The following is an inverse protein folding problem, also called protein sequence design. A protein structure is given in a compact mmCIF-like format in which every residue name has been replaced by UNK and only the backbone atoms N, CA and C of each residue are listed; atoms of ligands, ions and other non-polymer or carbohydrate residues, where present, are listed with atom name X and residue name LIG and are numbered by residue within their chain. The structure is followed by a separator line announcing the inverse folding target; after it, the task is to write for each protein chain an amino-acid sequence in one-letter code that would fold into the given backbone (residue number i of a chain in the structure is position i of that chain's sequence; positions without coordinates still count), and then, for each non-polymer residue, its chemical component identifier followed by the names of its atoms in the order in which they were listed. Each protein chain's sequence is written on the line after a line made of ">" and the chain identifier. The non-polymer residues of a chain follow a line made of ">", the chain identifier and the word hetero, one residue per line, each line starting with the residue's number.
data_IF_537996482553
#
_entry.id   IF_537996482553
#
_cell.length_a   1.000
_cell.length_b   1.000
_cell.length_c   1.000
_cell.angle_alpha   90.00
_cell.angle_beta   90.00
_cell.angle_gamma   90.00
#
_symmetry.space_group_name_H-M   'P 1'
#
loop_
_entity.id
_entity.type
_entity.pdbx_description
1 polymer ?
#
# COMPACT_ATOMS: atom_id res chain seq x y z
N UNK A 1 -5.36 -24.89 10.28
CA UNK A 1 -6.43 -23.90 10.74
C UNK A 1 -6.17 -23.64 12.13
N UNK A 2 -5.68 -22.82 12.79
CA UNK A 2 -5.99 -22.58 14.70
C UNK A 2 -7.52 -22.40 14.32
N UNK A 3 -7.86 -22.34 15.43
CA UNK A 3 -9.53 -22.13 15.63
C UNK A 3 -10.44 -20.39 15.70
N UNK A 4 -9.77 -19.38 15.10
CA UNK A 4 -9.85 -18.24 14.80
C UNK A 4 -9.74 -17.79 13.16
N UNK A 5 -9.70 -18.96 12.69
CA UNK A 5 -9.27 -18.91 10.77
C UNK A 5 -8.00 -18.21 10.42
N UNK A 6 -7.33 -17.97 11.00
CA UNK A 6 -5.64 -17.29 10.87
C UNK A 6 -5.32 -18.57 9.99
N UNK A 7 -4.54 -17.98 8.79
CA UNK A 7 -3.79 -19.17 8.01
C UNK A 7 -2.50 -19.15 8.39
N UNK A 8 -1.37 -19.53 8.93
CA UNK A 8 0.16 -19.16 8.73
C UNK A 8 0.99 -20.10 7.49
N UNK A 9 1.40 -19.10 7.00
CA UNK A 9 2.04 -19.44 6.31
C UNK A 9 3.70 -19.51 5.60
N UNK A 10 4.71 -20.31 5.93
CA UNK A 10 5.98 -19.71 5.75
C UNK A 10 6.63 -19.70 4.64
N UNK A 11 7.09 -18.85 4.45
CA UNK A 11 8.14 -18.59 2.66
C UNK A 11 9.80 -18.80 3.25
N UNK A 12 10.48 -19.41 2.44
CA UNK A 12 11.97 -19.20 2.48
C UNK A 12 12.49 -18.14 1.47
N UNK A 13 12.95 -17.08 2.98
CA UNK A 13 13.65 -15.95 2.02
C UNK A 13 14.79 -15.83 1.10
N UNK A 14 15.11 -17.05 0.42
CA UNK A 14 16.15 -16.83 -0.61
C UNK A 14 15.61 -18.09 -1.56
N UNK A 15 14.43 -17.90 -2.15
CA UNK A 15 13.71 -17.78 -3.80
C UNK A 15 13.87 -16.50 -4.53
N UNK A 16 14.51 -15.95 -5.24
CA UNK A 16 14.50 -14.98 -5.87
C UNK A 16 13.69 -14.96 -7.01
N UNK A 17 12.20 -15.60 -6.94
CA UNK A 17 11.11 -15.14 -7.53
C UNK A 17 10.31 -13.15 -6.98
N UNK A 18 10.86 -12.38 -7.75
CA UNK A 18 10.41 -11.26 -7.48
C UNK A 18 8.36 -11.03 -7.61
N UNK A 19 8.26 -11.96 -7.17
CA UNK A 19 6.57 -12.90 -7.35
C UNK A 19 6.63 -14.05 -6.08
N UNK A 20 5.93 -13.45 -5.23
CA UNK A 20 6.01 -14.49 -3.86
C UNK A 20 4.32 -15.04 -3.85
N UNK A 21 4.17 -16.31 -4.09
CA UNK A 21 2.58 -16.62 -3.89
C UNK A 21 2.54 -17.67 -2.63
N UNK A 22 1.46 -17.12 -2.00
CA UNK A 22 0.99 -18.52 -1.04
C UNK A 22 0.46 -19.39 -1.86
N UNK A 23 0.23 -20.43 -0.95
CA UNK A 23 -0.51 -21.59 -1.08
C UNK A 23 -2.29 -21.08 -1.49
N UNK A 24 -2.85 -22.08 -1.96
CA UNK A 24 -4.46 -21.88 -1.94
C UNK A 24 -4.92 -21.93 -0.84
N UNK A 25 -5.57 -21.00 0.08
CA UNK A 25 -6.57 -21.22 1.12
C UNK A 25 -7.48 -20.33 1.04
N UNK A 26 -8.52 -20.95 1.24
CA UNK A 26 -9.84 -20.37 1.23
C UNK A 26 -10.53 -19.90 0.12
N UNK A 27 -9.97 -21.07 -1.18
CA UNK A 27 -10.07 -20.42 -2.37
C UNK A 27 -9.45 -19.01 -3.33
N UNK A 28 -8.76 -18.50 -2.03
CA UNK A 28 -8.29 -17.63 -2.81
C UNK A 28 -5.90 -17.77 -2.79
N UNK A 29 -5.52 -16.89 -3.78
CA UNK A 29 -4.43 -16.57 -3.74
C UNK A 29 -4.08 -15.75 -3.90
N UNK A 30 -2.78 -15.09 -2.73
CA UNK A 30 -2.32 -13.91 -2.68
C UNK A 30 -0.59 -14.01 -3.51
N UNK A 31 -0.53 -12.81 -4.09
CA UNK A 31 0.44 -12.52 -4.92
C UNK A 31 1.09 -11.21 -4.08
N UNK A 32 2.38 -11.66 -3.51
CA UNK A 32 3.34 -10.49 -3.29
C UNK A 32 4.11 -10.32 -4.49
N UNK A 33 4.42 -8.70 -4.62
CA UNK A 33 4.94 -7.99 -5.79
C UNK A 33 5.97 -6.93 -5.43
N UNK A 34 6.95 -6.76 -6.11
CA UNK A 34 7.63 -5.65 -6.20
C UNK A 34 8.08 -5.49 -4.68
N UNK A 35 9.09 -7.00 -4.23
CA UNK A 35 9.77 -7.20 -2.50
C UNK A 35 11.14 -6.76 -3.05
N UNK A 36 11.21 -6.04 -2.09
CA UNK A 36 12.96 -5.44 -2.32
C UNK A 36 13.51 -6.63 -1.63
N UNK A 37 15.03 -7.12 -2.53
CA UNK A 37 15.84 -8.32 -2.28
C UNK A 37 16.88 -7.99 -1.61
N UNK A 38 17.27 -6.69 -1.69
CA UNK A 38 18.25 -5.70 -1.00
C UNK A 38 18.15 -4.77 -0.22
N UNK A 39 18.96 -4.17 0.68
CA UNK A 39 18.19 -3.37 1.31
C UNK A 39 18.66 -2.35 0.23
N UNK A 40 17.42 -0.73 0.17
CA UNK A 40 17.74 0.14 -0.70
C UNK A 40 17.14 1.50 0.25
N UNK A 41 17.95 2.25 -0.44
CA UNK A 41 18.00 3.64 0.44
C UNK A 41 16.79 4.21 -0.30
N UNK A 42 15.84 4.68 0.49
CA UNK A 42 14.55 5.37 -0.13
C UNK A 42 14.74 6.57 0.65
N UNK A 43 14.56 7.79 -0.85
CA UNK A 43 14.98 8.84 -1.19
C UNK A 43 13.28 9.62 -0.69
N UNK A 44 12.22 8.80 -1.66
CA UNK A 44 10.81 9.60 -1.18
C UNK A 44 10.56 9.73 0.03
N UNK A 45 10.72 8.46 1.30
CA UNK A 45 10.66 8.32 2.14
C UNK A 45 11.18 8.76 3.54
N UNK A 46 12.30 9.24 3.15
CA UNK A 46 13.38 10.07 3.59
C UNK A 46 12.80 11.47 3.58
N UNK A 47 13.50 11.82 4.81
CA UNK A 47 12.85 13.75 5.11
C UNK A 47 13.51 14.56 5.98
N UNK A 48 13.17 15.77 6.47
CA UNK A 48 12.68 16.28 8.16
C UNK A 48 11.14 15.31 8.32
N UNK A 49 10.95 15.13 9.92
CA UNK A 49 10.17 15.01 10.01
C UNK A 49 9.61 16.03 11.12
N UNK A 50 10.49 16.96 11.28
CA UNK A 50 10.55 18.14 12.18
C UNK A 50 11.48 18.70 11.58
N UNK A 51 11.36 20.20 11.54
CA UNK A 51 12.45 21.20 10.87
C UNK A 51 12.55 21.19 9.19
N UNK A 52 13.64 21.83 8.82
CA UNK A 52 13.67 22.44 7.56
C UNK A 52 15.53 22.84 7.07
N UNK A 53 16.05 21.65 6.72
CA UNK A 53 17.84 22.48 6.39
C UNK A 53 18.03 21.84 5.13
N UNK A 54 19.19 22.18 4.19
CA UNK A 54 19.76 21.72 3.27
C UNK A 54 20.81 20.60 3.69
N UNK A 55 20.34 19.36 3.48
CA UNK A 55 21.18 18.14 3.57
C UNK A 55 21.18 16.85 2.58
N UNK A 56 22.44 16.79 2.79
CA UNK A 56 22.77 15.49 1.52
C UNK A 56 22.78 14.37 2.44
N UNK A 57 21.98 13.21 2.06
CA UNK A 57 22.22 11.96 2.51
C UNK A 57 22.90 11.01 1.44
N UNK A 58 23.95 10.08 1.97
CA UNK A 58 24.47 9.79 1.13
C UNK A 58 24.61 8.01 1.45
N UNK A 59 24.17 6.88 1.52
CA UNK A 59 23.93 6.07 1.78
C UNK A 59 25.54 5.02 1.28
N UNK A 60 25.96 4.02 2.32
CA UNK A 60 26.75 3.24 1.67
C UNK A 60 26.79 2.63 0.81
N UNK A 61 27.76 1.87 -0.08
CA UNK A 61 27.98 0.81 -0.93
C UNK A 61 27.15 -0.64 -0.22
N UNK A 62 27.81 -0.84 0.51
CA UNK A 62 27.68 -2.44 1.42
C UNK A 62 26.65 -2.67 2.55
N UNK A 63 27.18 -1.51 3.65
CA UNK A 63 26.77 -1.84 5.02
C UNK A 63 24.75 -1.08 5.04
N UNK A 64 24.44 -0.43 4.11
CA UNK A 64 23.00 -0.11 3.64
C UNK A 64 22.58 -0.44 3.58
N UNK A 65 22.93 -1.99 2.39
CA UNK A 65 22.20 -3.08 2.25
C UNK A 65 22.28 -3.85 3.51
N UNK A 66 22.89 -4.32 4.56
CA UNK A 66 22.55 -5.00 5.17
C UNK A 66 22.34 -4.61 6.66
N UNK A 67 22.13 -2.86 6.86
CA UNK A 67 21.33 -2.62 7.91
C UNK A 67 20.42 -1.77 7.49
N UNK A 68 19.30 -2.15 6.23
CA UNK A 68 17.99 -1.19 5.70
C UNK A 68 17.21 -0.99 6.83
N UNK A 69 17.45 0.22 7.64
CA UNK A 69 16.53 0.14 8.91
C UNK A 69 16.07 1.69 8.91
N UNK A 70 14.97 2.30 9.40
CA UNK A 70 14.97 3.55 9.48
C UNK A 70 15.73 4.30 10.61
N UNK A 71 16.70 5.19 10.44
CA UNK A 71 17.43 5.82 11.48
C UNK A 71 17.00 7.71 11.60
N UNK A 72 16.70 7.95 12.63
CA UNK A 72 16.12 9.40 13.05
C UNK A 72 17.68 9.74 13.22
N UNK A 73 18.10 11.25 12.49
CA UNK A 73 19.65 12.46 12.92
C UNK A 73 18.43 13.32 13.86
N UNK A 74 18.89 13.21 15.19
CA UNK A 74 18.27 14.26 15.74
C UNK A 74 19.02 15.10 16.77
N UNK A 75 18.49 16.90 16.54
CA UNK A 75 19.13 17.62 16.59
C UNK A 75 18.88 18.40 17.63
N UNK A 76 19.88 18.59 18.69
CA UNK A 76 19.45 19.25 20.03
C UNK A 76 20.34 20.49 20.28
N UNK A 77 19.81 20.74 21.50
CA UNK A 77 20.55 22.29 21.95
C UNK A 77 21.84 21.87 23.36
N UNK A 78 22.12 20.71 23.11
CA UNK A 78 23.16 19.97 23.86
C UNK A 78 24.70 20.20 22.65
N UNK A 79 25.37 20.64 22.22
CA UNK A 79 26.83 20.98 21.96
C UNK A 79 27.21 19.40 21.73
N UNK A 80 27.32 18.65 23.03
CA UNK A 80 27.94 17.37 23.16
C UNK A 80 27.03 16.71 23.22
N UNK A 81 25.75 16.33 22.62
CA UNK A 81 24.99 15.48 22.54
C UNK A 81 25.36 13.98 21.77
N UNK A 82 26.78 13.91 21.24
CA UNK A 82 27.31 12.90 20.67
C UNK A 82 28.20 13.57 20.89
N UNK A 83 29.54 12.42 21.29
CA UNK A 83 30.85 12.54 21.74
C UNK A 83 31.84 11.62 21.34
N UNK A 84 32.10 11.43 20.39
CA UNK A 84 32.89 10.60 19.62
C UNK A 84 33.99 9.73 20.51
N UNK A 85 33.69 8.17 20.96
CA UNK A 85 34.88 7.53 21.84
C UNK A 85 35.28 6.48 20.56
N UNK A 86 35.19 6.42 19.64
CA UNK A 86 35.93 5.88 18.88
C UNK A 86 37.53 5.55 19.12
N UNK A 87 38.40 4.52 19.25
CA UNK A 87 39.40 4.55 20.40
C UNK A 87 40.50 3.85 19.32
N UNK A 88 39.98 3.25 18.26
CA UNK A 88 40.78 2.53 17.34
C UNK A 88 40.32 2.87 15.81
N UNK A 89 40.95 3.50 14.93
CA UNK A 89 40.69 3.88 13.88
C UNK A 89 41.88 3.09 12.95
N UNK A 90 42.39 1.77 12.90
CA UNK A 90 43.06 1.27 12.03
C UNK A 90 41.97 0.86 10.60
N UNK A 91 40.68 0.55 10.67
CA UNK A 91 39.49 0.48 9.71
C UNK A 91 38.29 1.41 9.82
N UNK A 92 38.80 2.41 9.59
CA UNK A 92 37.29 3.13 9.17
C UNK A 92 36.50 2.67 8.14
N UNK A 93 35.84 2.05 7.66
CA UNK A 93 35.28 1.57 6.20
C UNK A 93 34.13 2.79 5.95
N UNK A 94 34.51 3.43 4.48
CA UNK A 94 34.14 4.40 4.14
C UNK A 94 32.99 4.06 3.20
N UNK A 95 31.70 4.99 2.84
CA UNK A 95 30.77 5.33 2.11
C UNK A 95 31.01 4.22 0.97
N UNK A 96 31.48 3.69 0.28
CA UNK A 96 32.29 2.83 -0.78
C UNK A 96 32.62 1.70 -0.65
N UNK A 97 32.95 1.54 0.80
CA UNK A 97 33.06 0.27 1.64
C UNK A 97 34.27 0.43 2.04
N UNK A 98 35.56 1.14 1.49
CA UNK A 98 36.99 1.06 1.59
C UNK A 98 37.66 1.31 2.56
N UNK A 99 38.53 0.40 2.91
CA UNK A 99 39.16 1.33 4.39
C UNK A 99 39.85 2.17 4.48
N UNK A 100 40.10 3.40 4.93
CA UNK A 100 40.92 4.10 5.14
C UNK A 100 42.44 3.60 5.96
N UNK A 101 43.28 3.42 6.05
CA UNK A 101 44.86 3.75 7.19
C UNK A 101 44.10 4.94 7.53
N UNK A 102 44.76 4.48 9.44
CA UNK A 102 44.63 5.71 10.61
C UNK A 102 45.74 6.30 10.06
N UNK A 103 47.07 5.65 8.98
CA UNK A 103 48.04 6.88 8.79
C UNK A 103 48.05 7.64 7.68
N UNK A 104 46.41 7.98 7.14
CA UNK A 104 46.17 9.32 6.39
C UNK A 104 45.84 10.40 7.62
N UNK A 105 46.49 11.07 8.38
CA UNK A 105 46.08 11.91 9.47
C UNK A 105 45.61 13.06 9.46
N UNK A 106 45.01 12.91 8.21
CA UNK A 106 44.04 14.05 8.25
C UNK A 106 42.93 13.89 7.81
N UNK A 107 42.29 12.81 7.46
CA UNK A 107 41.16 12.15 6.98
C UNK A 107 40.09 11.94 7.73
N UNK A 108 40.61 11.40 9.10
CA UNK A 108 38.96 11.36 10.02
C UNK A 108 39.48 12.47 10.92
N UNK A 109 38.24 13.04 11.38
CA UNK A 109 38.73 13.85 13.47
C UNK A 109 38.44 12.81 14.02
N UNK A 110 39.58 12.70 15.10
CA UNK A 110 39.24 11.71 15.86
C UNK A 110 39.10 12.48 17.43
N UNK A 111 38.63 13.47 17.89
CA UNK A 111 38.30 14.48 18.92
C UNK A 111 37.62 15.22 18.42
N UNK A 112 36.21 15.46 18.94
CA UNK A 112 35.08 16.38 18.55
C UNK A 112 33.64 15.97 19.08
N UNK A 113 32.57 17.10 19.41
CA UNK A 113 31.47 16.95 20.12
C UNK A 113 30.91 17.22 18.70
N UNK A 114 29.28 16.52 18.87
CA UNK A 114 28.27 17.55 17.85
C UNK A 114 26.86 17.51 18.72
N UNK A 115 26.24 18.68 18.42
CA UNK A 115 25.13 19.12 18.71
C UNK A 115 23.88 18.17 18.18
N UNK A 116 24.22 16.98 17.55
CA UNK A 116 22.97 15.60 17.11
C UNK A 116 23.82 14.02 17.75
N UNK A 117 22.85 13.83 17.09
CA UNK A 117 23.22 12.32 17.48
C UNK A 117 22.02 11.08 16.50
N UNK A 118 22.49 9.94 16.32
CA UNK A 118 21.49 9.43 15.23
C UNK A 118 21.11 7.98 16.05
N UNK A 119 20.08 7.67 15.69
CA UNK A 119 19.16 6.39 16.36
C UNK A 119 18.96 6.24 15.18
N UNK A 120 19.05 4.43 15.42
CA UNK A 120 18.32 3.28 14.63
C UNK A 120 16.22 3.30 15.67
N UNK A 121 15.77 3.41 15.07
CA UNK A 121 14.15 3.27 14.97
C UNK A 121 13.72 1.64 15.44
N UNK A 122 14.51 1.24 14.45
CA UNK A 122 13.62 -0.16 14.41
C UNK A 122 14.31 -1.28 15.29
N UNK A 123 15.26 -1.18 16.01
CA UNK A 123 16.04 -1.57 16.80
C UNK A 123 16.14 -1.33 18.32
N UNK A 124 16.51 -2.09 19.42
CA UNK A 124 16.49 -1.10 20.46
C UNK A 124 17.68 -2.59 21.04
N UNK A 125 18.50 -1.09 21.92
CA UNK A 125 19.30 -1.42 22.83
C UNK A 125 18.90 -2.56 24.06
N UNK A 126 20.21 -3.05 24.45
CA UNK A 126 20.01 -3.79 25.61
C UNK A 126 19.29 -3.49 26.58
N UNK A 127 19.09 -2.06 27.06
CA UNK A 127 18.02 -1.60 27.58
C UNK A 127 16.60 -1.37 27.31
N UNK A 128 16.40 -1.62 26.23
CA UNK A 128 14.78 -1.76 25.62
C UNK A 128 14.99 -0.21 24.81
N UNK A 129 15.94 0.81 24.51
CA UNK A 129 16.21 1.98 23.75
C UNK A 129 16.26 1.89 22.64
N UNK A 130 16.14 3.15 21.46
CA UNK A 130 16.60 3.31 20.22
C UNK A 130 18.11 2.74 20.46
N UNK A 131 18.76 1.86 19.36
CA UNK A 131 20.36 1.60 19.78
C UNK A 131 20.73 2.95 19.24
N UNK A 132 21.68 3.68 19.67
CA UNK A 132 22.60 5.21 19.27
C UNK A 132 23.33 4.64 17.89
N UNK A 133 23.49 4.86 16.68
CA UNK A 133 24.51 4.40 15.76
C UNK A 133 26.11 5.85 16.56
N UNK A 134 27.56 5.11 15.85
CA UNK A 134 28.26 5.84 16.02
C UNK A 134 28.29 7.10 15.16
N UNK A 135 29.04 8.03 15.13
CA UNK A 135 29.13 9.16 14.53
C UNK A 135 30.66 9.23 14.09
N UNK A 136 31.70 9.58 12.96
CA UNK A 136 32.44 9.96 12.59
C UNK A 136 32.54 10.92 11.57
N UNK A 137 33.66 12.29 11.53
CA UNK A 137 33.37 13.43 10.97
C UNK A 137 34.56 13.14 9.45
N UNK A 138 34.37 12.60 8.33
CA UNK A 138 35.40 12.53 7.15
C UNK A 138 35.59 13.98 7.71
N UNK A 139 36.67 14.71 7.33
CA UNK A 139 37.98 15.60 7.20
C UNK A 139 37.87 15.86 5.62
N UNK A 140 37.30 16.65 5.03
CA UNK A 140 37.31 16.59 3.18
C UNK A 140 38.29 18.21 2.98
N UNK A 141 38.63 18.54 3.52
CA UNK A 141 38.95 19.78 3.20
C UNK A 141 41.31 19.64 3.67
N UNK A 142 40.83 18.93 4.47
CA UNK A 142 42.18 18.27 4.95
C UNK A 142 42.96 18.60 6.01
N UNK A 143 41.85 19.95 6.62
CA UNK A 143 42.22 21.38 7.40
C UNK A 143 42.91 20.55 8.69
N UNK A 144 42.33 19.78 9.28
CA UNK A 144 42.25 18.55 10.91
C UNK A 144 41.70 19.38 11.70
N UNK A 145 40.36 20.60 11.11
CA UNK A 145 39.73 21.15 12.04
C UNK A 145 38.06 20.71 11.84
N UNK A 146 37.26 20.87 12.22
CA UNK A 146 35.79 20.26 11.88
C UNK A 146 35.01 21.28 11.33
N UNK A 147 34.48 21.21 10.48
CA UNK A 147 33.75 22.58 9.40
C UNK A 147 32.14 22.18 8.98
N UNK A 148 31.47 22.46 9.52
CA UNK A 148 29.93 21.76 9.32
C UNK A 148 29.73 21.70 8.18
N UNK A 149 30.37 23.01 6.81
CA UNK A 149 29.93 23.34 5.57
C UNK A 149 30.87 22.86 4.32
N UNK A 150 31.99 21.88 4.74
CA UNK A 150 32.80 21.85 4.60
C UNK A 150 33.57 20.28 4.63
N UNK A 151 32.66 19.25 5.69
CA UNK A 151 33.02 18.59 5.97
C UNK A 151 31.86 17.18 6.01
N UNK A 152 31.97 15.79 6.06
CA UNK A 152 30.95 14.93 6.05
C UNK A 152 30.79 13.82 7.29
N UNK A 153 30.00 13.97 7.54
CA UNK A 153 29.34 13.23 8.80
C UNK A 153 29.57 11.50 8.03
N UNK A 154 29.67 10.73 8.79
CA UNK A 154 29.48 9.00 8.78
C UNK A 154 28.97 8.45 9.86
N UNK A 155 27.68 8.01 9.56
CA UNK A 155 27.18 7.66 10.54
C UNK A 155 26.88 5.86 10.82
N UNK A 156 27.23 5.11 11.35
CA UNK A 156 27.43 3.80 11.55
C UNK A 156 27.64 2.83 12.59
N UNK A 157 27.98 1.53 12.73
CA UNK A 157 27.60 0.82 13.95
C UNK A 157 29.06 0.87 14.17
N UNK A 158 29.26 0.56 15.55
CA UNK A 158 30.55 -0.05 16.84
C UNK A 158 30.76 -0.71 17.15
N UNK A 159 31.70 -1.50 17.63
CA UNK A 159 31.96 -2.82 18.26
C UNK A 159 32.95 -2.68 19.53
N UNK A 160 32.98 -2.78 20.07
CA UNK A 160 33.42 -3.02 21.50
C UNK A 160 34.37 -4.27 21.71
N UNK A 161 35.75 -4.27 22.19
CA UNK A 161 36.05 -5.30 23.27
C UNK A 161 37.40 -5.00 24.19
N UNK A 162 36.62 -5.69 25.11
CA UNK A 162 37.50 -5.38 26.47
C UNK A 162 38.93 -6.24 25.86
N UNK A 163 40.39 -5.64 26.34
CA UNK A 163 41.84 -5.53 26.48
C UNK A 163 42.11 -6.57 28.18
N UNK A 164 43.00 -7.63 27.55
CA UNK A 164 43.61 -8.02 28.69
C UNK A 164 43.73 -7.27 29.81
N UNK A 165 43.76 -5.56 30.04
CA UNK A 165 43.61 -4.84 31.41
C UNK A 165 42.46 -4.32 31.28
N UNK A 166 41.84 -4.83 30.85
CA UNK A 166 40.10 -4.17 31.29
C UNK A 166 39.54 -3.18 30.67
N UNK A 167 40.94 -2.73 29.94
CA UNK A 167 40.04 -1.09 29.26
C UNK A 167 39.69 -1.73 28.08
N UNK A 168 38.51 -0.84 27.38
CA UNK A 168 37.47 -0.95 26.34
C UNK A 168 37.98 -0.80 24.73
N UNK A 169 38.49 -1.36 24.06
CA UNK A 169 39.05 -0.92 22.62
C UNK A 169 37.54 -0.86 21.55
N UNK A 170 36.95 0.92 21.07
CA UNK A 170 35.99 0.83 20.62
C UNK A 170 36.31 0.73 19.13
N UNK A 171 35.90 0.47 18.25
CA UNK A 171 36.31 0.30 16.93
C UNK A 171 35.04 1.05 15.89
N UNK A 172 34.78 1.53 14.84
CA UNK A 172 34.59 1.70 13.91
C UNK A 172 33.99 0.15 13.28
N UNK A 173 32.40 -0.18 12.83
CA UNK A 173 32.26 -1.51 12.59
C UNK A 173 31.93 -1.65 10.84
N UNK A 174 31.13 -0.14 10.87
CA UNK A 174 30.77 -0.17 9.47
C UNK A 174 29.95 1.06 9.08
N UNK A 175 30.04 2.04 7.74
CA UNK A 175 29.20 3.05 7.78
C UNK A 175 28.11 3.21 7.10
N UNK A 176 26.77 2.98 7.68
CA UNK A 176 25.65 2.53 6.78
C UNK A 176 25.02 3.88 5.82
N UNK A 177 25.41 5.34 6.31
CA UNK A 177 25.23 5.94 5.49
C UNK A 177 25.98 7.60 6.00
N UNK A 178 26.85 8.28 4.69
CA UNK A 178 26.94 9.67 5.39
C UNK A 178 25.89 10.46 4.79
N UNK A 179 26.27 12.34 5.68
CA UNK A 179 26.03 13.22 5.16
C UNK A 179 26.29 14.47 5.73
N UNK A 180 25.90 15.55 5.06
CA UNK A 180 26.59 16.87 4.71
C UNK A 180 25.49 18.23 4.83
N UNK A 181 25.88 18.92 5.23
CA UNK A 181 25.34 20.21 5.28
C UNK A 181 26.04 21.32 3.57
N UNK A 182 26.76 21.07 3.16
CA UNK A 182 27.29 21.35 1.82
C UNK A 182 26.06 22.43 1.38
N UNK A 183 24.97 22.55 0.91
CA UNK A 183 24.43 23.13 0.56
C UNK A 183 23.88 24.40 1.32
N UNK A 184 24.10 24.10 1.98
CA UNK A 184 23.55 25.50 3.18
C UNK A 184 25.02 26.49 2.73
N UNK A 185 23.72 27.66 3.14
CA UNK A 185 25.13 28.53 2.58
C UNK A 185 25.00 29.78 3.88
N UNK A 186 24.42 29.73 5.18
CA UNK A 186 24.98 30.39 6.12
C UNK A 186 24.19 29.65 7.82
N UNK A 187 24.75 29.77 8.98
CA UNK A 187 24.34 29.01 9.45
C UNK A 187 22.68 28.73 9.88
N UNK A 188 22.31 30.46 9.72
CA UNK A 188 20.73 30.12 9.76
C UNK A 188 19.79 28.86 8.89
N UNK A 189 20.45 28.40 7.96
CA UNK A 189 20.18 27.58 7.25
C UNK A 189 20.25 25.78 7.87
N UNK A 190 21.13 25.97 8.49
CA UNK A 190 21.44 24.66 9.60
C UNK A 190 20.22 24.38 10.62
N UNK A 191 20.04 23.26 11.01
CA UNK A 191 19.24 22.90 11.36
C UNK A 191 19.02 22.98 13.23
N UNK A 192 17.95 23.87 13.38
CA UNK A 192 17.74 23.89 14.62
C UNK A 192 17.70 22.75 15.84
N UNK A 193 18.00 23.40 17.84
CA UNK A 193 17.30 22.24 18.36
C UNK A 193 15.94 21.94 18.15
N UNK A 194 15.97 20.33 18.42
CA UNK A 194 14.31 19.18 17.79
C UNK A 194 14.33 19.41 16.91
N UNK A 195 14.86 19.89 15.92
CA UNK A 195 14.70 19.02 14.61
C UNK A 195 15.14 17.76 14.24
N UNK A 196 14.49 17.37 13.36
CA UNK A 196 14.73 15.36 13.37
C UNK A 196 14.67 15.34 12.06
N UNK A 197 15.52 14.69 11.30
CA UNK A 197 15.60 14.01 10.12
C UNK A 197 15.53 12.79 9.59
N UNK A 198 15.12 12.60 9.01
CA UNK A 198 14.25 10.71 8.83
C UNK A 198 15.08 10.21 7.94
N UNK A 199 16.15 9.04 8.06
CA UNK A 199 16.78 8.68 6.67
C UNK A 199 16.23 7.00 6.68
N UNK A 200 15.11 6.79 5.69
CA UNK A 200 15.01 5.07 5.64
C UNK A 200 15.18 4.52 4.27
N UNK A 201 15.03 3.37 4.66
CA UNK A 201 15.55 2.06 3.74
C UNK A 201 14.38 1.52 3.27
N UNK A 202 14.37 0.58 2.35
CA UNK A 202 13.66 -0.60 2.09
C UNK A 202 14.41 -1.64 3.00
N UNK A 203 13.64 -2.63 3.57
CA UNK A 203 14.27 -4.01 3.90
C UNK A 203 13.79 -4.88 3.29
N UNK A 204 14.69 -5.66 2.80
CA UNK A 204 14.07 -7.32 2.55
C UNK A 204 13.01 -8.00 3.32
N UNK A 205 12.04 -8.64 2.99
CA UNK A 205 11.48 -9.53 4.05
C UNK A 205 12.50 -10.45 4.76
N UNK A 206 12.61 -11.00 6.08
CA UNK A 206 13.28 -11.63 6.85
C UNK A 206 12.66 -13.06 7.16
N UNK A 207 13.20 -14.37 7.17
CA UNK A 207 12.46 -15.48 8.00
C UNK A 207 11.29 -14.81 9.37
N UNK A 208 12.00 -13.72 10.03
CA UNK A 208 11.06 -13.35 11.34
C UNK A 208 10.04 -12.49 10.91
N UNK A 209 9.93 -11.76 9.90
CA UNK A 209 8.46 -11.50 9.25
C UNK A 209 7.51 -11.70 8.85
N UNK A 210 5.97 -11.42 9.32
CA UNK A 210 4.79 -12.04 9.08
C UNK A 210 3.81 -10.67 8.66
N UNK A 211 2.79 -11.26 7.83
CA UNK A 211 2.16 -10.16 7.43
C UNK A 211 0.50 -10.51 7.27
N UNK A 212 -0.21 -10.32 7.92
CA UNK A 212 -1.32 -10.14 7.97
C UNK A 212 -2.14 -9.21 7.16
N UNK A 213 -3.52 -9.90 6.39
CA UNK A 213 -4.67 -9.31 5.88
C UNK A 213 -5.52 -9.55 6.68
N UNK A 214 -6.70 -8.91 5.89
CA UNK A 214 -8.17 -9.43 6.12
C UNK A 214 -9.00 -9.20 5.44
N UNK A 215 -9.90 -9.82 4.71
CA UNK A 215 -10.79 -10.41 3.84
C UNK A 215 -12.07 -9.33 4.19
N UNK A 216 -12.60 -8.16 3.97
CA UNK A 216 -13.89 -7.95 4.17
C UNK A 216 -14.71 -8.60 3.47
N UNK A 217 -15.52 -9.63 4.54
CA UNK A 217 -16.77 -10.34 3.79
C UNK A 217 -17.88 -9.43 3.23
N UNK A 218 -18.46 -10.15 2.25
CA UNK A 218 -19.37 -9.89 1.11
C UNK A 218 -20.39 -8.47 1.83
N UNK A 219 -19.86 -7.55 2.23
CA UNK A 219 -20.60 -6.19 3.30
C UNK A 219 -22.47 -6.67 3.04
N UNK A 220 -23.08 -7.36 4.38
CA UNK A 220 -24.22 -7.57 3.85
C UNK A 220 -24.77 -6.75 3.82
N UNK A 221 -25.31 -6.58 2.62
CA UNK A 221 -26.10 -4.97 2.13
C UNK A 221 -27.53 -4.96 3.40
N UNK A 222 -27.31 -4.22 3.65
CA UNK A 222 -28.29 -3.43 4.76
C UNK A 222 -29.70 -3.25 4.25
N UNK A 223 -30.78 -3.94 5.22
CA UNK A 223 -32.20 -3.91 4.57
C UNK A 223 -32.44 -2.33 3.76
N UNK A 224 -32.02 -1.42 4.48
CA UNK A 224 -31.95 0.21 4.09
C UNK A 224 -31.27 0.17 2.27
N UNK A 225 -30.08 -0.36 2.41
CA UNK A 225 -29.63 -0.33 1.15
C UNK A 225 -30.13 -0.74 0.23
N UNK A 226 -30.97 -2.01 0.30
CA UNK A 226 -31.31 -3.21 -0.76
C UNK A 226 -33.23 -2.45 -1.11
N UNK A 227 -33.88 -1.94 0.14
CA UNK A 227 -35.15 -0.97 -0.62
C UNK A 227 -34.53 -0.08 -1.72
N UNK A 228 -33.74 1.16 -1.41
CA UNK A 228 -33.22 1.62 -2.42
C UNK A 228 -33.10 1.19 -3.78
N UNK A 229 -31.93 -0.07 -3.56
CA UNK A 229 -31.81 -0.62 -4.72
C UNK A 229 -33.32 -1.39 -5.71
N UNK A 230 -34.17 -1.95 -4.80
CA UNK A 230 -35.40 -2.71 -5.23
C UNK A 230 -36.24 -1.69 -6.00
N UNK A 231 -36.12 -0.03 -5.33
CA UNK A 231 -36.91 0.75 -5.74
C UNK A 231 -36.57 1.92 -7.24
N UNK A 232 -35.47 1.42 -8.12
CA UNK A 232 -34.56 1.55 -9.00
C UNK A 232 -35.52 0.56 -10.10
N UNK A 233 -36.10 -0.62 -9.54
CA UNK A 233 -36.04 -1.08 -10.97
C UNK A 233 -37.21 -0.60 -11.79
N UNK A 234 -37.10 -0.35 -13.08
CA UNK A 234 -37.81 0.13 -14.20
C UNK A 234 -37.90 -0.31 -15.35
N UNK A 235 -38.88 -0.62 -16.26
CA UNK A 235 -39.32 -1.14 -17.09
C UNK A 235 -39.00 -0.01 -18.09
N UNK A 236 -38.05 -0.64 -19.55
CA UNK A 236 -37.38 0.43 -20.39
C UNK A 236 -37.55 0.13 -22.42
N UNK A 237 -38.42 1.18 -22.96
CA UNK A 237 -39.15 2.26 -22.56
C UNK A 237 -40.56 1.74 -22.07
N UNK A 238 -40.78 3.17 -21.02
CA UNK A 238 -42.25 2.89 -20.88
C UNK A 238 -43.11 4.18 -20.64
N UNK A 239 -43.99 4.65 -22.03
CA UNK A 239 -44.71 4.14 -22.72
C UNK A 239 -43.55 2.67 -23.83
N UNK A 240 -43.99 1.87 -24.14
CA UNK A 240 -43.18 1.05 -25.60
C UNK A 240 -44.18 1.38 -26.78
N UNK A 241 -43.84 2.18 -27.52
CA UNK A 241 -44.60 2.50 -28.38
C UNK A 241 -43.81 2.35 -29.87
N UNK A 242 -45.21 1.42 -30.37
CA UNK A 242 -44.64 0.70 -32.06
C UNK A 242 -43.49 0.22 -31.94
N UNK A 243 -42.35 0.55 -32.67
CA UNK A 243 -40.75 0.21 -32.43
C UNK A 243 -39.99 1.23 -31.58
N UNK A 244 -39.20 0.25 -31.16
CA UNK A 244 -38.00 0.74 -30.04
C UNK A 244 -36.62 0.61 -30.68
N UNK A 245 -36.03 1.78 -30.21
CA UNK A 245 -34.35 1.53 -30.90
C UNK A 245 -33.10 0.64 -30.52
N UNK A 246 -33.67 -0.28 -29.23
CA UNK A 246 -33.39 -1.63 -28.65
C UNK A 246 -33.44 -2.40 -29.66
N UNK A 247 -34.78 -2.43 -30.69
CA UNK A 247 -34.54 -3.73 -31.76
C UNK A 247 -33.72 -4.36 -32.44
N UNK A 248 -33.48 -5.43 -32.46
CA UNK A 248 -32.43 -5.74 -33.66
C UNK A 248 -33.12 -5.70 -35.01
N UNK A 249 -32.38 -5.28 -36.35
CA UNK A 249 -32.51 -4.86 -37.23
C UNK A 249 -32.55 -5.65 -38.03
N UNK A 250 -33.81 -6.24 -38.74
CA UNK A 250 -34.00 -7.43 -39.32
C UNK A 250 -33.41 -7.13 -40.99
N UNK A 251 -32.78 -7.45 -41.20
CA UNK A 251 -32.29 -7.39 -43.09
C UNK A 251 -33.21 -7.87 -43.77
N UNK A 252 -34.39 -8.36 -43.46
CA UNK A 252 -35.16 -9.37 -44.64
C UNK A 252 -36.70 -8.53 -44.00
N UNK A 253 -37.36 -7.73 -44.72
CA UNK A 253 -38.57 -6.65 -44.77
C UNK A 253 -39.57 -7.30 -44.93
N UNK A 254 -39.38 -8.79 -45.08
CA UNK A 254 -40.63 -9.87 -44.71
C UNK A 254 -41.06 -10.37 -43.38
N UNK A 255 -39.74 -10.09 -42.42
CA UNK A 255 -40.10 -10.62 -40.87
C UNK A 255 -40.29 -9.33 -39.73
N UNK A 256 -41.43 -9.82 -39.28
CA UNK A 256 -42.02 -8.83 -38.12
C UNK A 256 -40.60 -8.45 -37.14
N UNK A 257 -40.32 -7.56 -37.09
CA UNK A 257 -39.11 -7.24 -35.76
C UNK A 257 -39.56 -7.96 -34.52
N UNK A 258 -39.01 -8.26 -33.92
CA UNK A 258 -38.66 -8.72 -32.55
C UNK A 258 -38.81 -8.13 -31.46
N UNK A 259 -40.15 -7.10 -31.39
CA UNK A 259 -40.48 -6.18 -30.11
C UNK A 259 -39.67 -6.97 -28.88
N UNK A 260 -39.08 -5.92 -28.00
CA UNK A 260 -38.53 -6.10 -26.10
C UNK A 260 -38.32 -4.72 -26.06
N UNK A 261 -38.76 -5.25 -24.60
CA UNK A 261 -38.90 -4.04 -23.32
C UNK A 261 -37.61 -4.80 -22.63
N UNK A 262 -37.33 -3.68 -21.33
CA UNK A 262 -36.06 -4.39 -20.52
C UNK A 262 -36.54 -3.71 -19.36
N UNK A 263 -36.63 -4.83 -18.41
CA UNK A 263 -36.80 -4.41 -17.54
C UNK A 263 -34.63 -4.31 -16.49
N UNK A 264 -34.60 -2.88 -15.94
CA UNK A 264 -32.87 -2.40 -15.49
C UNK A 264 -33.16 -2.31 -13.75
N UNK A 265 -31.87 -2.79 -13.48
CA UNK A 265 -31.59 -2.55 -11.79
C UNK A 265 -32.38 -3.67 -10.96
N UNK A 266 -32.49 -4.71 -11.84
CA UNK A 266 -32.66 -6.27 -11.09
C UNK A 266 -31.89 -7.01 -10.55
N UNK A 267 -32.44 -7.45 -9.22
CA UNK A 267 -31.51 -8.40 -8.17
C UNK A 267 -30.76 -9.37 -9.32
N UNK A 268 -29.55 -10.12 -8.97
CA UNK A 268 -28.83 -10.96 -9.31
C UNK A 268 -29.46 -12.19 -9.33
N UNK A 269 -30.75 -12.78 -9.09
CA UNK A 269 -31.30 -13.58 -8.60
C UNK A 269 -33.34 -13.09 -8.65
N UNK A 270 -33.98 -13.60 -9.15
CA UNK A 270 -35.36 -12.86 -8.81
C UNK A 270 -36.01 -13.68 -9.92
N UNK A 271 -37.53 -13.07 -9.59
CA UNK A 271 -38.88 -13.90 -10.00
C UNK A 271 -39.55 -12.38 -11.01
N UNK A 272 -39.40 -11.89 -12.86
CA UNK A 272 -41.06 -11.18 -12.76
C UNK A 272 -41.94 -11.93 -12.61
N UNK A 273 -43.31 -11.14 -12.84
CA UNK A 273 -44.34 -11.45 -13.25
C UNK A 273 -45.15 -10.58 -13.52
N UNK A 274 -45.38 -11.03 -14.99
CA UNK A 274 -46.54 -9.57 -15.78
C UNK A 274 -47.99 -10.00 -15.91
N UNK A 275 -48.73 -9.01 -15.01
CA UNK A 275 -50.14 -9.05 -15.00
C UNK A 275 -50.72 -8.08 -16.05
N UNK A 276 -51.95 -8.19 -16.02
CA UNK A 276 -52.82 -7.60 -16.94
C UNK A 276 -53.67 -6.36 -15.93
N UNK A 277 -54.41 -4.99 -16.16
CA UNK A 277 -54.38 -4.48 -15.08
C UNK A 277 -55.83 -5.14 -14.02
N UNK A 278 -56.32 -6.27 -14.73
CA UNK A 278 -57.52 -6.89 -14.27
C UNK A 278 -56.99 -8.26 -13.29
N UNK A 279 -55.57 -8.07 -13.03
CA UNK A 279 -54.73 -9.09 -12.25
C UNK A 279 -54.68 -10.52 -13.32
N UNK A 280 -55.03 -10.69 -14.08
CA UNK A 280 -54.77 -12.32 -15.09
C UNK A 280 -53.01 -12.12 -15.46
N UNK A 281 -52.36 -13.21 -15.29
CA UNK A 281 -51.15 -13.49 -15.57
C UNK A 281 -51.13 -13.45 -16.93
N UNK A 282 -49.64 -12.95 -17.33
CA UNK A 282 -49.34 -12.43 -18.33
C UNK A 282 -48.51 -13.73 -19.15
N UNK A 283 -47.38 -13.51 -18.11
CA UNK A 283 -45.90 -14.27 -18.07
C UNK A 283 -45.38 -14.36 -16.90
N UNK A 284 -44.44 -14.94 -16.84
CA UNK A 284 -43.37 -14.83 -15.88
C UNK A 284 -41.96 -15.27 -16.34
N UNK A 285 -40.97 -14.46 -15.81
CA UNK A 285 -39.96 -14.72 -16.30
C UNK A 285 -38.61 -14.74 -15.08
N UNK A 286 -38.10 -16.07 -14.99
CA UNK A 286 -36.75 -16.16 -13.79
C UNK A 286 -35.81 -15.66 -14.55
N UNK A 287 -34.71 -15.16 -13.66
CA UNK A 287 -33.64 -14.21 -13.92
C UNK A 287 -32.73 -15.07 -12.61
N UNK A 288 -31.28 -15.69 -13.68
CA UNK A 288 -30.64 -15.78 -13.14
C UNK A 288 -29.37 -15.03 -13.66
N UNK A 289 -28.74 -14.34 -13.47
CA UNK A 289 -27.70 -13.48 -14.00
C UNK A 289 -26.29 -13.44 -13.14
N UNK A 290 -25.04 -12.70 -13.51
CA UNK A 290 -24.40 -12.45 -12.19
C UNK A 290 -24.38 -11.12 -11.71
N UNK A 291 -24.00 -11.15 -10.31
CA UNK A 291 -24.27 -9.89 -9.77
C UNK A 291 -23.85 -8.83 -10.09
N UNK A 292 -23.36 -8.39 -10.91
CA UNK A 292 -23.01 -7.33 -12.19
C UNK A 292 -23.98 -7.23 -13.26
N UNK A 293 -24.84 -7.83 -13.74
CA UNK A 293 -26.08 -7.97 -14.08
C UNK A 293 -27.45 -7.61 -13.56
N UNK A 294 -27.81 -6.14 -13.75
CA UNK A 294 -29.09 -6.08 -13.04
C UNK A 294 -30.39 -5.96 -14.47
N UNK A 295 -29.89 -6.57 -15.68
CA UNK A 295 -30.89 -6.05 -16.99
C UNK A 295 -31.58 -7.76 -17.40
N UNK A 296 -32.57 -7.74 -17.43
CA UNK A 296 -33.26 -8.49 -18.80
C UNK A 296 -34.28 -7.96 -19.70
N UNK A 297 -34.57 -8.45 -21.12
CA UNK A 297 -35.33 -8.46 -21.82
C UNK A 297 -36.51 -9.14 -22.07
N UNK A 298 -37.86 -8.52 -22.24
CA UNK A 298 -38.68 -9.02 -22.53
C UNK A 298 -39.34 -9.23 -23.69
N UNK A 299 -39.95 -10.09 -24.41
CA UNK A 299 -40.19 -9.79 -25.62
C UNK A 299 -41.79 -9.74 -25.80
N UNK A 300 -42.70 -9.90 -25.12
CA UNK A 300 -43.90 -8.61 -24.81
C UNK A 300 -45.11 -9.93 -25.69
N UNK A 301 -44.30 -11.17 -25.23
CA UNK A 301 -44.81 -12.36 -25.59
C UNK A 301 -46.04 -12.90 -24.17
N UNK A 302 -47.22 -12.76 -24.56
CA UNK A 302 -47.70 -14.21 -23.09
C UNK A 302 -46.72 -15.69 -23.27
N UNK A 303 -47.20 -16.68 -22.01
CA UNK A 303 -46.86 -17.54 -22.12
C UNK A 303 -47.09 -18.61 -22.93
N UNK A 304 -48.02 -18.56 -23.67
CA UNK A 304 -48.37 -19.24 -24.71
C UNK A 304 -48.15 -18.83 -26.07
N UNK A 305 -46.88 -17.56 -26.01
CA UNK A 305 -46.41 -17.33 -26.93
C UNK A 305 -47.47 -16.48 -28.16
N UNK A 306 -48.25 -15.39 -27.56
CA UNK A 306 -49.29 -15.09 -28.50
C UNK A 306 -48.54 -13.33 -28.08
N UNK A 307 -48.79 -12.24 -28.83
CA UNK A 307 -48.25 -10.94 -29.10
C UNK A 307 -49.58 -10.48 -27.46
N UNK A 308 -49.56 -9.46 -26.51
CA UNK A 308 -49.86 -8.88 -25.30
C UNK A 308 -50.90 -7.50 -26.69
N UNK A 309 -52.26 -7.60 -26.02
CA UNK A 309 -52.70 -6.43 -26.83
C UNK A 309 -51.82 -5.20 -26.07
N UNK A 310 -52.60 -3.71 -26.86
CA UNK A 310 -51.92 -2.33 -26.51
C UNK A 310 -53.04 -2.28 -24.88
N UNK A 311 -52.27 -1.63 -24.20
CA UNK A 311 -52.73 -1.27 -22.42
C UNK A 311 -51.83 -0.94 -21.83
N UNK A 312 -52.06 -0.86 -20.39
CA UNK A 312 -51.70 -0.58 -18.72
C UNK A 312 -51.48 -2.60 -18.36
N UNK A 313 -50.10 -2.84 -17.75
CA UNK A 313 -49.63 -3.73 -17.64
C UNK A 313 -48.66 -3.52 -16.47
N UNK A 314 -48.87 -4.27 -14.85
CA UNK A 314 -48.34 -4.67 -13.77
C UNK A 314 -47.37 -5.54 -13.94
N UNK A 315 -46.42 -5.08 -13.44
CA UNK A 315 -45.34 -6.17 -13.19
C UNK A 315 -44.79 -6.03 -11.79
N UNK A 316 -44.27 -7.63 -11.03
CA UNK A 316 -43.86 -8.14 -9.62
C UNK A 316 -42.51 -8.28 -9.97
N UNK A 317 -41.61 -7.81 -9.10
CA UNK A 317 -40.31 -8.58 -8.82
C UNK A 317 -39.97 -8.87 -7.10
N UNK A 318 -39.56 -10.22 -7.15
CA UNK A 318 -39.30 -10.48 -6.17
C UNK A 318 -38.51 -11.27 -6.21
N UNK A 319 -37.30 -10.63 -5.43
CA UNK A 319 -35.50 -11.14 -4.88
C UNK A 319 -35.76 -12.34 -4.33
N UNK A 320 -35.21 -13.35 -5.07
CA UNK A 320 -35.00 -14.67 -4.63
C UNK A 320 -33.96 -14.62 -3.19
N UNK A 321 -33.12 -14.48 -2.59
CA UNK A 321 -32.31 -14.04 -1.84
C UNK A 321 -32.92 -13.54 -0.93
N UNK A 322 -33.29 -12.35 -0.18
CA UNK A 322 -34.17 -11.91 0.29
C UNK A 322 -35.25 -11.48 0.39
N UNK A 323 -35.87 -12.09 -0.57
CA UNK A 323 -37.49 -12.35 -0.43
C UNK A 323 -38.37 -10.94 -0.25
N UNK A 324 -37.40 -9.78 -0.98
CA UNK A 324 -38.14 -8.32 -1.01
C UNK A 324 -38.82 -8.58 -2.18
N UNK A 325 -40.38 -7.64 -2.73
CA UNK A 325 -40.74 -7.80 -3.62
C UNK A 325 -41.04 -6.37 -4.30
N UNK A 326 -40.95 -5.80 -5.33
CA UNK A 326 -41.25 -4.42 -5.94
C UNK A 326 -42.44 -4.34 -6.84
N UNK A 327 -43.55 -3.92 -6.74
CA UNK A 327 -44.86 -3.80 -7.78
C UNK A 327 -44.36 -2.42 -8.80
N UNK A 328 -44.48 -2.58 -9.82
CA UNK A 328 -45.10 -0.90 -10.85
C UNK A 328 -45.72 -1.58 -11.71
N UNK A 329 -45.22 -0.41 -13.07
CA UNK A 329 -46.55 -0.61 -14.31
C UNK A 329 -45.82 -0.15 -15.01
N UNK A 330 -46.24 -0.56 -16.41
CA UNK A 330 -45.87 -0.25 -17.62
C UNK A 330 -47.07 -0.07 -18.92
N UNK A 331 -46.50 0.49 -20.05
CA UNK A 331 -47.73 0.66 -20.71
C UNK A 331 -47.04 0.42 -22.04
N UNK A 332 -48.61 -0.21 -22.92
CA UNK A 332 -47.88 -0.58 -24.32
C UNK A 332 -48.52 0.28 -25.35
N UNK A 333 -48.41 1.02 -26.82
CA UNK A 333 -48.97 1.35 -27.24
C UNK A 333 -48.81 0.88 -29.14
N UNK A 334 -49.87 0.17 -29.06
CA UNK A 334 -49.74 -0.48 -31.00
C UNK A 334 -50.27 0.74 -31.93
#
# INVERSE_FOLDING_TARGET
>A
MTLDGTVEETFPCYEHTRELFTDVFDGLQLKLSNLTVTGEYDAAASGWVTGSAPIAISPSTFESAGFPYTYDIVFTDDDSAYVCDINRFNYVYNLEGNTGSSSAPFKYLTKFALPFYVVNRDVRDKNGEPERLGLLVEDLNRNGAFDIFEDRFLAGHRTERPTIMGTLNVYWAGTVFGFDFHQAMSEEELPNPDDVYRVKFRRPFSTADSVLFTVAGETAVTAAALDEAMARIRVVPNPYVVTNTMEPAVANKYLNQRRRIMFTHLPARCTIRIFTVSGILVDTIEVDNPPSDGTVHWDLLTREGLEIAAGMYVYHVKAEVTGKEKIGKFAVIK
#
